data_IF_578865002598
#
_entry.id   IF_578865002598
#
_cell.length_a   1.000
_cell.length_b   1.000
_cell.length_c   1.000
_cell.angle_alpha   90.00
_cell.angle_beta   90.00
_cell.angle_gamma   90.00
#
_symmetry.space_group_name_H-M   'P 1'
#
loop_
_entity.id
_entity.type
_entity.pdbx_description
1 polymer ?
#
# COMPACT_ATOMS: atom_id res chain seq x y z
N UNK A 1 -3.50 -8.62 -14.83
CA UNK A 1 -3.42 -8.11 -13.19
C UNK A 1 -2.06 -7.30 -13.12
N UNK A 2 -0.75 -7.77 -13.29
CA UNK A 2 0.57 -7.33 -12.66
C UNK A 2 0.88 -6.82 -13.59
N UNK A 3 0.85 -6.38 -15.05
CA UNK A 3 1.57 -5.78 -15.71
C UNK A 3 0.76 -4.10 -15.76
N UNK A 4 -0.30 -4.41 -15.25
CA UNK A 4 -1.22 -3.49 -15.64
C UNK A 4 -0.89 -2.58 -13.98
N UNK A 5 -0.55 -2.61 -12.85
CA UNK A 5 -0.35 -1.73 -12.09
C UNK A 5 1.11 -1.12 -11.68
N UNK A 6 2.19 -1.66 -12.17
CA UNK A 6 3.17 -1.11 -13.09
C UNK A 6 2.87 0.15 -13.86
N UNK A 7 1.89 -0.06 -14.93
CA UNK A 7 1.58 0.47 -15.94
C UNK A 7 0.91 1.70 -15.60
N UNK A 8 -0.18 1.16 -14.62
CA UNK A 8 -0.92 2.10 -14.16
C UNK A 8 -0.50 3.98 -13.11
N UNK A 9 0.68 3.09 -12.71
CA UNK A 9 1.65 3.89 -11.56
C UNK A 9 2.61 4.40 -12.72
N UNK A 10 3.03 4.28 -13.90
CA UNK A 10 4.01 5.11 -14.83
C UNK A 10 3.37 6.20 -15.27
N UNK A 11 1.77 5.62 -15.90
CA UNK A 11 0.92 6.65 -16.29
C UNK A 11 0.95 7.78 -15.29
N UNK A 12 0.30 7.39 -14.29
CA UNK A 12 0.04 8.70 -13.23
C UNK A 12 1.22 9.46 -12.90
N UNK A 13 2.03 8.86 -12.67
CA UNK A 13 3.56 9.49 -12.89
C UNK A 13 4.21 10.34 -13.64
N UNK A 14 3.78 10.19 -14.68
CA UNK A 14 3.83 11.53 -16.43
C UNK A 14 2.77 12.21 -16.00
N UNK A 15 1.76 12.74 -15.44
CA UNK A 15 0.56 13.49 -15.01
C UNK A 15 1.26 14.17 -13.64
N UNK A 16 1.72 13.44 -12.77
CA UNK A 16 2.16 14.10 -11.32
C UNK A 16 3.98 14.62 -11.37
N UNK A 17 4.25 15.18 -11.50
CA UNK A 17 5.71 15.14 -11.77
C UNK A 17 6.35 15.63 -10.49
N UNK A 18 5.26 16.72 -9.85
CA UNK A 18 5.52 17.03 -8.28
C UNK A 18 5.47 16.03 -7.68
N UNK A 19 4.66 15.18 -7.79
CA UNK A 19 4.21 13.51 -6.85
C UNK A 19 5.63 12.92 -6.63
N UNK A 20 6.37 13.06 -8.13
CA UNK A 20 7.00 11.93 -8.37
C UNK A 20 7.99 12.00 -7.87
N UNK A 21 9.06 13.77 -7.56
CA UNK A 21 9.84 14.40 -7.10
C UNK A 21 9.54 13.69 -5.38
N UNK A 22 8.55 13.73 -5.08
CA UNK A 22 8.21 13.96 -3.32
C UNK A 22 8.69 12.54 -2.66
N UNK A 23 7.95 11.68 -4.13
CA UNK A 23 7.96 10.19 -3.46
C UNK A 23 9.82 9.80 -3.41
N UNK A 24 10.42 9.67 -4.72
CA UNK A 24 12.07 9.62 -4.81
C UNK A 24 12.43 10.27 -3.45
N UNK A 25 12.40 11.14 -3.33
CA UNK A 25 12.69 11.83 -1.90
C UNK A 25 12.53 10.96 -0.67
N UNK A 26 11.40 10.30 -0.64
CA UNK A 26 11.02 9.59 0.41
C UNK A 26 11.55 7.91 0.09
N UNK A 27 11.87 7.50 -0.75
CA UNK A 27 12.14 6.57 -1.01
C UNK A 27 13.97 5.91 -0.51
N UNK A 28 14.17 7.49 -0.73
CA UNK A 28 16.08 7.73 -0.34
C UNK A 28 15.85 6.96 1.23
N UNK A 29 14.67 7.00 2.04
CA UNK A 29 14.90 6.90 3.49
C UNK A 29 14.78 5.25 4.16
N UNK A 30 14.55 4.30 2.54
CA UNK A 30 14.32 3.03 3.27
C UNK A 30 15.25 1.98 1.79
N UNK A 31 15.28 1.02 2.56
CA UNK A 31 15.69 -0.15 2.03
C UNK A 31 14.89 -1.43 1.42
N UNK A 32 15.31 -2.41 0.65
CA UNK A 32 14.21 -3.55 0.10
C UNK A 32 13.76 -4.33 1.69
N UNK A 33 14.90 -4.33 2.05
CA UNK A 33 15.00 -4.98 3.16
C UNK A 33 13.42 -4.73 4.37
N UNK A 34 13.24 -3.23 4.28
CA UNK A 34 12.59 -2.66 4.95
C UNK A 34 11.28 -3.09 4.92
N UNK A 35 10.93 -3.88 3.38
CA UNK A 35 9.69 -4.10 2.95
C UNK A 35 9.49 -5.86 3.07
N UNK A 36 10.60 -6.43 2.91
CA UNK A 36 11.01 -7.68 1.85
C UNK A 36 11.96 -8.66 3.02
N UNK A 37 11.75 -9.76 3.67
CA UNK A 37 12.30 -10.79 4.02
C UNK A 37 11.80 -11.73 3.14
N UNK A 38 13.05 -12.67 2.81
CA UNK A 38 13.04 -14.13 2.14
C UNK A 38 13.81 -15.20 3.04
N UNK A 39 13.26 -16.61 2.88
CA UNK A 39 14.01 -17.36 3.32
C UNK A 39 15.00 -17.56 2.71
N UNK A 40 16.22 -18.32 3.18
CA UNK A 40 17.47 -18.35 2.70
C UNK A 40 17.51 -19.32 1.16
N UNK A 41 16.96 -20.49 1.33
CA UNK A 41 16.24 -20.83 0.17
C UNK A 41 15.84 -19.90 -1.35
N UNK A 42 14.79 -18.69 -1.03
CA UNK A 42 14.38 -17.96 -1.88
C UNK A 42 15.59 -17.05 -2.18
N UNK A 43 16.59 -17.27 -1.51
CA UNK A 43 17.36 -15.82 -1.71
C UNK A 43 17.91 -15.32 -3.07
N UNK A 44 18.45 -17.15 -3.55
CA UNK A 44 18.93 -16.93 -4.83
C UNK A 44 18.02 -16.59 -6.35
N UNK A 45 16.71 -17.16 -6.01
CA UNK A 45 15.35 -16.83 -7.03
C UNK A 45 15.16 -15.41 -6.94
N UNK A 46 15.31 -14.58 -5.78
CA UNK A 46 15.25 -13.25 -6.35
C UNK A 46 16.05 -12.39 -6.50
N UNK A 47 17.24 -12.97 -6.35
CA UNK A 47 18.75 -12.23 -6.34
C UNK A 47 19.45 -12.73 -8.07
N UNK A 48 19.61 -13.61 -8.30
CA UNK A 48 19.82 -13.99 -9.48
C UNK A 48 19.18 -14.56 -10.42
N UNK A 49 17.68 -14.86 -10.00
CA UNK A 49 16.90 -15.29 -11.29
C UNK A 49 16.67 -16.31 -12.17
N UNK A 50 18.01 -17.03 -11.57
CA UNK A 50 18.06 -18.72 -12.15
C UNK A 50 17.90 -19.77 -11.76
N UNK A 51 16.77 -19.83 -10.61
CA UNK A 51 16.58 -21.24 -10.15
C UNK A 51 15.24 -21.37 -10.21
N UNK A 52 14.59 -22.49 -11.04
CA UNK A 52 13.42 -22.87 -10.59
C UNK A 52 13.42 -23.33 -9.28
N UNK A 53 12.32 -22.41 -8.22
CA UNK A 53 11.64 -22.88 -6.90
C UNK A 53 10.27 -23.65 -7.40
N UNK A 54 10.49 -24.60 -7.08
CA UNK A 54 8.80 -25.89 -7.42
C UNK A 54 8.02 -25.06 -6.75
N UNK A 55 7.77 -23.97 -5.51
CA UNK A 55 6.75 -23.54 -4.70
C UNK A 55 7.77 -22.43 -3.95
N UNK A 56 6.78 -21.20 -4.19
CA UNK A 56 7.25 -20.05 -3.59
C UNK A 56 5.69 -19.41 -2.78
N UNK A 57 5.68 -19.13 -2.11
CA UNK A 57 4.36 -18.94 -0.67
C UNK A 57 4.94 -17.16 0.04
N UNK A 58 3.81 -16.48 -0.27
CA UNK A 58 4.27 -15.43 0.00
C UNK A 58 2.70 -15.03 1.67
N UNK A 59 3.54 -14.66 2.66
CA UNK A 59 2.71 -13.88 3.58
C UNK A 59 3.22 -12.49 4.33
N UNK A 60 2.18 -12.09 5.25
CA UNK A 60 2.79 -10.68 5.52
C UNK A 60 2.71 -11.22 7.17
N UNK A 61 4.26 -10.99 7.25
CA UNK A 61 4.68 -11.11 9.13
C UNK A 61 4.47 -10.10 9.84
N UNK A 62 3.86 -9.94 10.75
CA UNK A 62 4.25 -8.56 11.99
C UNK A 62 5.43 -9.22 12.77
N UNK A 63 6.59 -8.40 12.36
CA UNK A 63 7.69 -8.29 13.19
C UNK A 63 7.70 -8.43 14.47
N UNK A 64 6.84 -7.39 15.37
CA UNK A 64 7.17 -6.46 16.81
C UNK A 64 6.55 -7.81 17.40
N UNK A 65 5.57 -8.57 16.97
CA UNK A 65 4.79 -9.57 17.76
C UNK A 65 5.23 -11.43 17.46
N UNK A 66 6.13 -11.29 16.59
CA UNK A 66 6.62 -12.21 15.85
C UNK A 66 5.80 -13.42 15.21
N UNK A 67 4.95 -12.41 14.60
CA UNK A 67 3.75 -13.75 14.31
C UNK A 67 3.40 -13.60 12.59
N UNK A 68 3.09 -14.93 12.30
CA UNK A 68 2.65 -14.72 10.86
C UNK A 68 0.70 -14.49 10.52
N UNK A 69 0.91 -13.80 9.57
CA UNK A 69 -0.80 -13.28 9.63
C UNK A 69 -1.72 -14.71 8.46
N UNK A 70 -2.07 -15.09 9.13
CA UNK A 70 -2.34 -16.46 8.46
C UNK A 70 -4.31 -16.51 8.00
N UNK A 71 -5.03 -16.77 9.22
CA UNK A 71 -6.24 -16.33 9.43
C UNK A 71 -6.54 -14.78 9.32
N UNK A 72 -6.74 -14.27 8.09
CA UNK A 72 -7.30 -12.96 7.92
C UNK A 72 -8.75 -12.83 7.32
N UNK A 73 -9.41 -11.79 7.45
CA UNK A 73 -10.86 -10.98 7.42
C UNK A 73 -10.55 -11.23 5.74
N UNK A 74 -11.40 -11.51 4.80
CA UNK A 74 -11.43 -11.56 3.54
C UNK A 74 -11.16 -10.49 2.82
N UNK A 75 -11.23 -9.09 3.56
CA UNK A 75 -10.35 -7.91 3.23
C UNK A 75 -9.07 -7.78 2.79
N UNK A 76 -8.52 -8.53 4.49
CA UNK A 76 -7.02 -8.41 3.96
C UNK A 76 -6.21 -9.14 3.79
N UNK A 77 -7.10 -10.50 3.45
CA UNK A 77 -6.85 -11.71 2.84
C UNK A 77 -6.53 -11.19 1.04
N UNK A 78 -7.23 -10.71 0.77
CA UNK A 78 -7.50 -10.05 -0.72
C UNK A 78 -5.96 -8.99 -1.09
N UNK A 79 -6.22 -7.67 0.10
CA UNK A 79 -5.29 -7.06 -0.30
C UNK A 79 -3.48 -7.21 0.43
N UNK A 80 -3.71 -8.51 1.08
CA UNK A 80 -2.33 -9.05 1.35
C UNK A 80 -1.78 -9.65 -0.33
N UNK A 81 -2.63 -10.55 -0.35
CA UNK A 81 -2.34 -11.57 -1.77
C UNK A 81 -2.09 -10.63 -3.00
N UNK A 82 -2.59 -9.43 -3.01
CA UNK A 82 -2.60 -8.42 -4.29
C UNK A 82 -1.25 -7.76 -3.83
N UNK A 83 -0.68 -7.28 -2.60
CA UNK A 83 0.19 -6.35 -2.30
C UNK A 83 1.66 -7.84 -2.29
N UNK A 84 1.43 -8.77 -1.83
CA UNK A 84 2.33 -10.39 -2.19
C UNK A 84 2.85 -9.85 -3.43
N UNK A 85 1.58 -10.05 -4.31
CA UNK A 85 1.47 -10.45 -5.88
C UNK A 85 2.40 -9.12 -7.08
N UNK A 86 2.66 -7.85 -6.56
CA UNK A 86 2.83 -6.70 -6.33
C UNK A 86 4.36 -6.90 -6.07
N UNK A 87 4.95 -6.86 -5.13
CA UNK A 87 5.98 -7.18 -4.46
C UNK A 87 6.66 -8.12 -5.21
N UNK A 88 6.46 -9.58 -5.46
CA UNK A 88 6.82 -10.37 -6.26
C UNK A 88 7.03 -10.12 -7.79
N UNK A 89 6.21 -9.12 -8.28
CA UNK A 89 6.55 -9.23 -9.63
C UNK A 89 7.62 -7.73 -9.83
N UNK A 90 7.69 -6.95 -8.75
CA UNK A 90 8.81 -5.92 -8.74
C UNK A 90 9.83 -6.40 -8.52
N UNK A 91 10.18 -7.05 -7.70
CA UNK A 91 11.43 -8.38 -7.31
C UNK A 91 11.82 -8.65 -9.00
N UNK A 92 11.63 -9.69 -9.35
CA UNK A 92 11.59 -9.86 -10.82
C UNK A 92 11.75 -9.50 -11.69
N UNK A 93 10.89 -8.31 -11.90
CA UNK A 93 11.34 -7.41 -13.11
C UNK A 93 12.54 -6.74 -13.44
N UNK A 94 13.25 -6.80 -14.57
CA UNK A 94 14.59 -6.18 -15.14
C UNK A 94 14.62 -4.73 -14.92
N UNK A 95 13.19 -4.22 -15.35
CA UNK A 95 12.77 -2.98 -16.52
C UNK A 95 12.67 -2.14 -14.56
N UNK A 96 12.37 -2.53 -13.55
CA UNK A 96 12.25 -1.59 -12.22
C UNK A 96 13.47 -1.64 -11.62
N UNK A 97 14.44 -0.36 -11.71
CA UNK A 97 15.32 -0.07 -11.19
C UNK A 97 15.61 0.41 -10.08
N UNK A 98 14.32 0.92 -9.81
CA UNK A 98 14.13 1.85 -8.07
C UNK A 98 12.93 0.73 -7.46
N UNK A 99 13.37 -0.18 -7.16
CA UNK A 99 11.89 -1.29 -6.43
C UNK A 99 11.68 -0.57 -5.24
N UNK A 100 12.06 0.27 -4.23
CA UNK A 100 11.49 0.75 -2.67
C UNK A 100 10.65 2.15 -3.75
N UNK A 101 11.29 3.28 -4.75
CA UNK A 101 10.37 4.08 -5.10
C UNK A 101 8.73 3.11 -5.79
N UNK A 102 8.70 1.99 -6.57
CA UNK A 102 7.87 1.89 -6.68
C UNK A 102 6.89 1.27 -5.37
N UNK A 103 7.69 0.38 -4.71
CA UNK A 103 6.30 -0.47 -3.93
C UNK A 103 5.94 0.74 -2.57
N UNK A 104 6.39 2.48 -2.60
CA UNK A 104 6.29 2.87 -1.90
C UNK A 104 5.30 3.85 -2.74
N UNK A 105 5.31 4.43 -4.32
CA UNK A 105 4.16 4.36 -4.53
C UNK A 105 2.86 3.67 -4.80
N UNK A 106 2.78 2.32 -5.02
CA UNK A 106 2.16 1.37 -4.38
C UNK A 106 1.24 2.30 -3.86
N UNK A 107 1.77 1.65 -2.16
CA UNK A 107 0.82 2.20 -0.81
C UNK A 107 0.67 3.62 -1.04
N UNK A 108 1.07 4.68 -1.49
CA UNK A 108 0.53 6.07 -1.58
C UNK A 108 -0.78 6.42 -2.86
N UNK A 109 -0.69 5.50 -3.50
CA UNK A 109 -1.81 5.19 -4.76
C UNK A 109 -3.38 4.83 -3.46
N UNK A 110 -2.41 3.13 -3.12
CA UNK A 110 -3.89 2.56 -2.48
C UNK A 110 -4.13 3.24 -1.27
N UNK A 111 -3.69 4.31 -0.63
CA UNK A 111 -4.14 5.12 0.16
C UNK A 111 -5.25 6.33 -0.32
N UNK A 112 -4.69 6.72 -1.59
CA UNK A 112 -5.08 7.97 -1.81
C UNK A 112 -6.32 7.26 -2.79
N UNK A 113 -6.48 6.10 -3.02
CA UNK A 113 -7.65 5.37 -3.52
C UNK A 113 -8.61 4.81 -2.21
N UNK A 114 -8.36 4.51 -1.17
CA UNK A 114 -8.54 4.20 -0.08
C UNK A 114 -9.65 5.29 0.80
N UNK A 115 -9.24 6.35 0.64
CA UNK A 115 -9.44 7.82 1.08
C UNK A 115 -10.16 8.32 0.25
N UNK A 116 -9.70 8.58 -1.42
CA UNK A 116 -10.69 8.69 -2.17
C UNK A 116 -12.38 7.95 -2.77
N UNK A 117 -12.12 6.39 -2.30
CA UNK A 117 -13.78 5.68 -2.59
C UNK A 117 -14.29 6.44 -0.79
N UNK A 118 -13.91 6.07 0.26
CA UNK A 118 -14.31 6.94 1.95
C UNK A 118 -14.83 8.15 1.44
N UNK A 119 -14.67 8.81 0.35
CA UNK A 119 -14.94 9.83 0.54
C UNK A 119 -16.38 10.10 -0.94
N UNK A 120 -15.85 9.51 -2.20
CA UNK A 120 -16.83 9.42 -3.21
C UNK A 120 -17.57 8.22 -3.92
N UNK A 121 -17.68 7.07 -2.88
CA UNK A 121 -18.27 5.66 -4.00
C UNK A 121 -18.46 5.03 -2.61
N UNK A 122 -18.36 5.01 -0.99
CA UNK A 122 -18.95 4.59 -0.32
C UNK A 122 -20.47 4.82 0.23
N UNK A 123 -21.40 4.17 0.93
CA UNK A 123 -22.66 4.69 1.36
C UNK A 123 -22.87 5.67 1.95
N UNK A 124 -22.22 5.88 2.69
CA UNK A 124 -22.03 6.88 3.41
C UNK A 124 -21.19 8.31 2.80
N UNK A 125 -21.00 8.06 1.98
CA UNK A 125 -19.59 9.24 1.61
C UNK A 125 -20.08 10.44 0.59
N UNK A 126 -19.80 11.55 0.57
CA UNK A 126 -20.08 12.63 0.07
C UNK A 126 -19.23 12.98 -1.38
N UNK A 127 -20.48 12.34 -2.14
CA UNK A 127 -20.29 12.54 -3.65
C UNK A 127 -19.88 13.83 -4.93
N UNK A 128 -18.91 13.77 -5.21
CA UNK A 128 -18.75 14.12 -6.56
C UNK A 128 -19.50 13.68 -7.56
N UNK A 129 -20.33 14.17 -8.82
CA UNK A 129 -20.81 13.42 -10.27
C UNK A 129 -19.92 12.73 -10.71
N UNK A 130 -19.83 11.24 -11.23
CA UNK A 130 -19.84 10.95 -11.95
C UNK A 130 -19.50 11.74 -13.29
N UNK A 131 -18.50 12.59 -14.10
CA UNK A 131 -18.67 13.28 -15.04
C UNK A 131 -18.67 14.98 -14.74
N UNK A 132 -18.34 15.11 -13.91
CA UNK A 132 -18.67 16.63 -13.61
C UNK A 132 -17.67 17.24 -13.03
N UNK A 133 -17.03 18.20 -12.97
CA UNK A 133 -16.13 18.94 -12.21
C UNK A 133 -16.65 19.61 -10.99
N UNK A 134 -17.73 19.51 -10.52
CA UNK A 134 -18.74 20.06 -9.44
C UNK A 134 -18.38 18.74 -8.64
N UNK A 135 -18.54 19.33 -7.28
CA UNK A 135 -18.99 18.69 -6.29
C UNK A 135 -20.91 18.15 -6.30
N UNK A 136 -21.31 17.23 -5.82
CA UNK A 136 -23.17 16.77 -5.51
C UNK A 136 -23.30 17.61 -4.18
N UNK A 137 -25.17 18.47 -4.32
CA UNK A 137 -24.93 18.93 -3.30
C UNK A 137 -25.37 18.32 -1.48
N UNK A 138 -24.91 16.66 -2.05
CA UNK A 138 -25.38 15.75 -1.02
C UNK A 138 -23.55 16.15 -0.48
N UNK A 139 -22.31 16.36 -1.18
CA UNK A 139 -21.24 16.78 -0.90
C UNK A 139 -21.16 17.99 0.03
N UNK A 140 -21.97 18.69 -0.28
CA UNK A 140 -21.71 19.94 -0.15
C UNK A 140 -22.26 20.22 0.98
N UNK A 141 -22.77 19.41 1.56
CA UNK A 141 -24.00 19.44 2.77
C UNK A 141 -23.39 18.14 3.93
N UNK A 142 -22.50 17.61 3.10
CA UNK A 142 -21.33 16.98 4.30
C UNK A 142 -20.29 17.50 4.62
N UNK A 143 -19.79 18.50 3.64
CA UNK A 143 -18.66 19.52 3.90
C UNK A 143 -18.70 20.09 5.02
N UNK A 144 -19.91 20.51 4.81
CA UNK A 144 -21.00 21.81 5.94
C UNK A 144 -20.86 20.94 7.38
N UNK A 145 -21.36 19.72 7.69
CA UNK A 145 -21.33 19.09 8.79
C UNK A 145 -19.59 18.61 9.29
N UNK A 146 -18.87 18.48 8.13
CA UNK A 146 -17.57 18.39 8.99
C UNK A 146 -17.33 19.57 9.35
N UNK A 147 -17.20 20.53 8.62
CA UNK A 147 -17.09 21.90 9.27
C UNK A 147 -17.54 22.74 10.35
N UNK A 148 -18.51 21.95 10.56
CA UNK A 148 -19.90 22.49 11.74
C UNK A 148 -18.77 22.52 13.20
N UNK A 149 -18.96 23.56 13.95
CA UNK A 149 -17.86 23.79 15.03
C UNK A 149 -18.53 22.77 16.35
N UNK A 150 -19.71 22.96 16.35
CA UNK A 150 -21.05 22.44 17.20
C UNK A 150 -21.06 20.75 16.85
N UNK A 151 -20.61 20.13 16.18
CA UNK A 151 -20.59 18.43 16.10
C UNK A 151 -19.64 18.00 16.15
N UNK A 152 -18.65 18.52 16.94
CA UNK A 152 -17.45 18.32 17.75
C UNK A 152 -16.57 16.94 17.34
N UNK A 153 -17.07 15.92 16.57
CA UNK A 153 -16.61 14.80 16.08
C UNK A 153 -14.94 14.60 15.61
N UNK A 154 -14.51 15.93 14.91
CA UNK A 154 -13.44 16.66 13.85
C UNK A 154 -12.56 17.32 14.09
N UNK A 155 -13.30 18.15 15.32
CA UNK A 155 -12.07 19.38 15.25
C UNK A 155 -10.44 19.26 15.86
N UNK A 156 -10.57 17.66 16.44
CA UNK A 156 -8.66 17.33 16.69
C UNK A 156 -8.06 16.81 15.84
N UNK A 157 -8.67 16.71 14.75
CA UNK A 157 -7.75 15.70 13.93
C UNK A 157 -7.91 16.58 12.42
N UNK A 158 -8.95 16.95 11.87
CA UNK A 158 -8.74 17.90 10.62
C UNK A 158 -9.17 19.27 10.94
N UNK A 159 -8.36 20.35 10.63
CA UNK A 159 -9.07 21.78 11.01
C UNK A 159 -9.78 22.36 10.39
N UNK A 160 -9.88 21.78 8.63
CA UNK A 160 -11.05 22.13 8.11
C UNK A 160 -11.26 21.12 6.67
N UNK A 161 -12.04 20.34 6.39
CA UNK A 161 -12.40 19.73 4.77
C UNK A 161 -13.04 21.12 3.89
N UNK A 162 -12.52 20.80 2.72
CA UNK A 162 -12.74 21.87 1.82
C UNK A 162 -12.89 20.96 0.25
N UNK A 163 -13.90 21.36 -0.57
CA UNK A 163 -14.11 21.32 -1.85
C UNK A 163 -13.18 20.27 -2.19
N UNK A 164 -11.78 21.33 -2.93
CA UNK A 164 -11.03 20.89 -3.38
C UNK A 164 -10.37 19.51 -2.68
N UNK A 165 -10.29 19.38 -1.43
CA UNK A 165 -9.40 18.27 -1.07
C UNK A 165 -10.22 17.17 -1.77
N UNK A 166 -11.86 16.79 -1.70
CA UNK A 166 -12.59 15.79 -2.25
C UNK A 166 -12.15 15.46 -3.50
N UNK A 167 -12.04 16.81 -4.74
CA UNK A 167 -11.89 16.60 -5.92
C UNK A 167 -10.06 16.04 -5.94
N UNK A 168 -9.34 16.69 -5.33
CA UNK A 168 -8.11 15.77 -5.09
C UNK A 168 -7.70 14.33 -4.55
N UNK A 169 -8.70 13.61 -3.88
CA UNK A 169 -9.35 12.44 -3.45
C UNK A 169 -9.97 11.81 -4.37
N UNK A 170 -10.69 12.28 -5.08
CA UNK A 170 -11.40 11.69 -6.53
C UNK A 170 -10.74 11.35 -7.09
N UNK A 171 -9.76 12.45 -7.73
CA UNK A 171 -8.48 11.89 -8.70
C UNK A 171 -7.89 11.00 -8.66
N UNK A 172 -7.36 9.98 -7.48
CA UNK A 172 -6.75 8.65 -7.21
C UNK A 172 -7.69 7.80 -7.87
N UNK A 173 -9.40 8.01 -7.11
CA UNK A 173 -10.19 7.80 -7.33
C UNK A 173 -10.24 6.57 -8.76
N UNK A 174 -10.48 7.76 -9.45
CA UNK A 174 -11.31 7.58 -10.56
C UNK A 174 -9.77 6.84 -11.99
N UNK A 175 -8.52 7.48 -11.50
CA UNK A 175 -7.50 7.41 -12.39
C UNK A 175 -6.84 5.98 -11.97
N UNK A 176 -6.90 5.59 -10.92
CA UNK A 176 -6.19 4.28 -10.20
C UNK A 176 -7.22 3.54 -9.96
N UNK A 177 -8.72 3.53 -10.69
CA UNK A 177 -9.54 2.12 -10.13
C UNK A 177 -9.89 1.82 -11.29
N UNK A 178 -9.81 0.44 -12.11
CA UNK A 178 -10.52 -0.77 -12.94
C UNK A 178 -11.38 -1.47 -12.30
N UNK A 179 -11.59 -1.30 -10.79
CA UNK A 179 -11.71 -2.35 -9.95
C UNK A 179 -13.37 -2.17 -9.75
N UNK A 180 -14.42 -2.88 -10.22
CA UNK A 180 -15.77 -3.36 -9.61
C UNK A 180 -15.83 -2.65 -8.08
N UNK A 181 -17.30 -2.10 -8.35
CA UNK A 181 -17.85 -0.88 -6.82
C UNK A 181 -17.83 -1.70 -6.45
N UNK A 182 -17.82 -3.41 -6.14
CA UNK A 182 -18.32 -4.14 -5.03
C UNK A 182 -16.51 -4.32 -4.16
N UNK A 183 -15.61 -3.99 -3.85
CA UNK A 183 -14.65 -3.59 -3.10
C UNK A 183 -14.78 -2.26 -2.44
N UNK A 184 -14.83 -2.70 -1.26
CA UNK A 184 -14.77 -1.45 -0.15
C UNK A 184 -13.54 -1.24 1.15
N UNK A 185 -12.56 -1.89 0.29
CA UNK A 185 -10.73 -1.43 0.93
C UNK A 185 -9.85 -1.64 -0.18
N UNK A 186 -9.20 -0.86 -0.17
CA UNK A 186 -8.02 -0.62 -1.05
C UNK A 186 -6.60 -0.24 -0.78
N UNK A 187 -6.48 -0.01 0.68
CA UNK A 187 -5.56 0.10 1.21
C UNK A 187 -5.06 -1.19 2.12
N UNK A 188 -3.83 -1.90 1.85
CA UNK A 188 -3.40 -2.88 2.93
C UNK A 188 -2.79 -2.28 4.04
N UNK A 189 -2.23 -1.05 4.31
CA UNK A 189 -1.68 -0.42 5.63
C UNK A 189 -2.31 0.07 5.79
N UNK A 190 -3.89 0.49 5.94
CA UNK A 190 -5.06 1.29 6.65
C UNK A 190 -5.38 -0.12 7.10
N UNK A 191 -5.92 -1.01 6.29
CA UNK A 191 -6.54 -2.23 6.79
C UNK A 191 -6.07 -3.17 7.98
N UNK A 192 -4.24 -2.83 8.23
CA UNK A 192 -4.01 -3.32 9.34
C UNK A 192 -3.42 -2.75 10.46
N UNK A 193 -3.20 -1.42 10.15
CA UNK A 193 -3.19 -0.61 10.95
C UNK A 193 -4.42 -0.47 11.77
N UNK A 194 -5.87 -0.22 11.06
CA UNK A 194 -6.95 -0.61 11.56
C UNK A 194 -7.11 1.22 12.66
N UNK A 195 -6.45 2.06 12.39
CA UNK A 195 -6.97 3.33 13.05
C UNK A 195 -7.79 4.23 12.20
N UNK A 196 -8.58 4.75 12.62
CA UNK A 196 -9.25 5.51 11.90
C UNK A 196 -8.70 6.59 11.35
N UNK A 197 -8.12 7.13 9.80
CA UNK A 197 -7.39 8.55 10.53
C UNK A 197 -8.19 9.41 8.82
N UNK A 198 -8.40 10.87 9.27
CA UNK A 198 -8.99 11.84 8.77
C UNK A 198 -7.48 12.67 8.22
N UNK A 199 -8.06 12.77 6.74
CA UNK A 199 -6.42 13.64 6.78
C UNK A 199 -7.15 14.54 4.96
N UNK A 200 -6.74 16.03 5.22
CA UNK A 200 -6.96 16.66 4.29
C UNK A 200 -5.50 16.70 2.88
N UNK A 201 -5.96 17.10 1.91
CA UNK A 201 -4.98 17.04 0.90
C UNK A 201 -3.73 17.55 0.87
N UNK A 202 -3.67 18.80 2.13
CA UNK A 202 -2.52 19.04 2.94
C UNK A 202 -1.80 18.22 3.61
N UNK A 203 -2.25 17.60 4.26
CA UNK A 203 -1.49 16.73 5.23
C UNK A 203 -1.42 15.39 4.95
N UNK A 204 -1.83 14.83 3.38
CA UNK A 204 -1.81 13.59 2.90
C UNK A 204 -0.76 12.96 2.93
N UNK A 205 0.01 13.85 2.26
CA UNK A 205 1.71 13.31 2.05
C UNK A 205 2.28 12.82 3.42
N UNK A 206 2.56 13.50 4.34
CA UNK A 206 2.81 13.51 6.07
C UNK A 206 2.17 12.25 7.05
N UNK A 207 0.80 12.20 6.37
CA UNK A 207 0.26 11.30 7.02
C UNK A 207 0.68 9.87 5.95
N UNK A 208 0.77 9.86 4.89
CA UNK A 208 1.18 8.36 3.90
C UNK A 208 2.31 8.29 4.61
N UNK A 209 3.37 9.01 4.35
CA UNK A 209 4.91 8.42 5.03
C UNK A 209 4.71 8.60 6.64
N UNK A 210 4.23 8.57 7.60
CA UNK A 210 3.43 8.36 8.77
C UNK A 210 3.55 6.91 8.75
N UNK A 211 2.72 6.64 8.00
CA UNK A 211 1.68 5.22 7.66
C UNK A 211 2.85 4.36 7.38
N UNK A 212 3.90 4.67 6.15
CA UNK A 212 4.49 3.71 5.63
C UNK A 212 5.41 3.66 6.82
N UNK A 213 5.97 4.10 7.79
CA UNK A 213 7.30 4.29 9.02
C UNK A 213 6.38 3.14 9.98
N UNK A 214 5.26 3.51 9.75
CA UNK A 214 4.52 2.56 11.31
C UNK A 214 4.10 1.25 9.98
N UNK A 215 3.72 0.83 9.07
CA UNK A 215 3.85 -0.39 8.24
C UNK A 215 5.39 -1.34 8.57
N UNK A 216 6.33 0.06 7.75
CA UNK A 216 8.24 -0.49 7.81
C UNK A 216 8.36 -1.40 9.11
N UNK A 217 7.70 -0.82 10.26
CA UNK A 217 8.19 -0.96 11.31
C UNK A 217 7.75 -2.15 12.25
N UNK A 218 6.31 -2.74 11.64
CA UNK A 218 5.51 -3.69 12.23
C UNK A 218 5.41 -4.83 11.36
N UNK A 219 5.59 -4.52 9.59
CA UNK A 219 5.41 -5.58 8.81
C UNK A 219 6.53 -5.83 7.61
N UNK A 220 6.38 -7.23 7.80
CA UNK A 220 7.34 -7.09 6.28
C UNK A 220 6.15 -8.11 5.26
N UNK A 221 6.44 -8.21 3.85
CA UNK A 221 5.78 -9.40 3.09
C UNK A 221 7.00 -10.60 3.43
N UNK A 222 6.67 -11.55 3.25
CA UNK A 222 7.73 -12.66 3.49
C UNK A 222 7.10 -13.95 2.18
N UNK A 223 8.85 -14.54 1.66
CA UNK A 223 9.06 -15.20 0.79
C UNK A 223 9.28 -16.08 0.90
N UNK A 224 9.03 -18.07 1.21
CA UNK A 224 9.12 -19.16 1.72
C UNK A 224 8.53 -19.97 0.79
N UNK A 225 9.52 -21.31 0.63
CA UNK A 225 9.10 -22.18 0.52
C UNK A 225 8.14 -23.04 0.60
N UNK A 226 8.40 -23.34 1.99
CA UNK A 226 7.60 -24.04 2.88
C UNK A 226 6.26 -22.97 2.74
N UNK A 227 4.98 -24.32 3.27
CA UNK A 227 3.38 -23.93 2.89
C UNK A 227 3.05 -23.83 5.15
N UNK A 228 2.70 -22.97 5.29
CA UNK A 228 2.55 -22.21 6.75
C UNK A 228 0.96 -22.47 6.12
N UNK A 229 0.11 -22.36 7.61
CA UNK A 229 -1.08 -23.14 7.92
C UNK A 229 -1.64 -22.63 9.09
N UNK A 230 -2.51 -22.28 9.72
CA UNK A 230 -3.24 -21.92 11.14
C UNK A 230 -2.76 -23.24 11.84
N UNK A 231 -2.40 -24.48 10.85
CA UNK A 231 -2.39 -25.74 12.09
C UNK A 231 -0.67 -26.33 11.85
N UNK A 232 0.17 -25.25 11.13
CA UNK A 232 1.55 -25.56 11.72
C UNK A 232 2.25 -25.81 12.85
N UNK A 233 2.93 -26.39 13.24
CA UNK A 233 3.62 -26.53 14.54
C UNK A 233 4.45 -25.68 14.68
N UNK A 234 4.89 -25.08 15.83
CA UNK A 234 5.64 -24.08 16.57
C UNK A 234 7.47 -24.53 16.03
N UNK A 235 7.81 -25.72 15.94
CA UNK A 235 8.48 -26.00 15.43
C UNK A 235 8.75 -25.71 13.98
N UNK A 236 7.56 -25.39 13.09
CA UNK A 236 7.62 -25.48 11.35
C UNK A 236 7.92 -23.84 11.69
N UNK A 237 7.31 -22.82 12.14
CA UNK A 237 7.21 -21.48 12.76
C UNK A 237 8.76 -21.14 12.81
N UNK A 238 9.30 -21.59 13.83
CA UNK A 238 11.02 -21.30 14.50
C UNK A 238 11.48 -21.66 13.37
N UNK A 239 11.71 -22.74 12.75
CA UNK A 239 12.36 -23.17 11.47
C UNK A 239 12.26 -22.00 10.43
N UNK A 240 11.16 -21.70 10.02
CA UNK A 240 10.67 -20.60 9.12
C UNK A 240 11.37 -19.25 9.44
N UNK A 241 11.15 -18.99 10.77
CA UNK A 241 11.68 -17.98 11.26
C UNK A 241 13.49 -17.36 11.29
N UNK A 242 13.98 -18.59 11.54
CA UNK A 242 15.21 -18.60 11.86
C UNK A 242 16.02 -19.02 10.45
N UNK A 243 15.24 -19.05 9.41
CA UNK A 243 15.74 -19.03 8.52
C UNK A 243 15.98 -17.72 7.37
N UNK A 244 14.43 -16.70 7.89
CA UNK A 244 14.97 -15.58 7.07
C UNK A 244 15.95 -14.91 6.85
N UNK A 245 16.26 -13.77 6.44
CA UNK A 245 16.96 -13.12 5.41
C UNK A 245 16.43 -11.82 4.94
N UNK A 246 17.63 -10.84 4.67
CA UNK A 246 16.76 -9.88 4.11
C UNK A 246 17.57 -10.00 3.24
N UNK A 247 16.65 -9.74 2.02
CA UNK A 247 16.91 -9.29 0.78
C UNK A 247 17.50 -7.84 0.48
N UNK A 248 18.92 -7.70 0.17
CA UNK A 248 19.64 -7.05 -0.44
C UNK A 248 19.59 -6.65 -1.73
N UNK A 249 19.00 -5.31 -2.20
CA UNK A 249 19.52 -4.75 -3.31
C UNK A 249 21.37 -4.58 -3.73
N UNK A 250 21.67 -6.20 -4.19
CA UNK A 250 22.90 -5.27 -5.09
C UNK A 250 23.23 -3.64 -5.55
N UNK A 251 23.46 -3.12 -5.22
CA UNK A 251 23.84 -2.03 -5.66
C UNK A 251 24.66 -2.12 -6.88
N UNK A 252 24.36 -2.39 -7.72
CA UNK A 252 24.38 -2.51 -9.48
C UNK A 252 25.15 -1.66 -9.79
N UNK A 253 26.27 -2.01 -9.44
CA UNK A 253 28.40 -1.18 -9.68
C UNK A 253 27.55 -0.59 -11.45
N UNK A 254 27.55 0.56 -10.68
CA UNK A 254 27.78 1.92 -12.68
C UNK A 254 29.12 2.21 -12.36
N UNK A 255 29.93 1.02 -12.87
CA UNK A 255 30.91 0.53 -13.37
C UNK A 255 31.22 -0.67 -14.00
N UNK A 256 31.13 -0.39 -15.71
CA UNK A 256 31.85 -0.47 -16.62
C UNK A 256 30.97 0.00 -17.82
#
# INVERSE_FOLDING_TARGET
>A
MKNMLKQDIDNYLLQHTELKKRIEKISKKYKLSDFVLVTENCKKYFETREENIDRLTGVIYERREDNFRLDIKSSEARLSREYLGFIHYILINKEVDNKVFYILYYHFLCFGKDYGYKLTDSSNCPFPTFHSEGLSPLAKDRIEIWNNKDLHVFKDLVSYFYESDVLFFNDFYMNFSAHHHATKNFSLIVNLIGIPIFVNKHMFFDIVELLIDSFVFNYKAIFMTEALSIYSTNEQFDKVKNSLVSLRIHDIDVSK
#
